data_IF_262634501024
#
_entry.id   IF_262634501024
#
_cell.length_a   1.000
_cell.length_b   1.000
_cell.length_c   1.000
_cell.angle_alpha   90.00
_cell.angle_beta   90.00
_cell.angle_gamma   90.00
#
_symmetry.space_group_name_H-M   'P 1'
#
loop_
_entity.id
_entity.type
_entity.pdbx_description
1 polymer ?
#
# COMPACT_ATOMS: atom_id res chain seq x y z
N UNK A 1 8.79 0.85 -5.60
CA UNK A 1 7.62 -1.05 -5.23
C UNK A 1 6.46 0.16 -4.32
N UNK A 2 6.21 0.02 -3.10
CA UNK A 2 5.53 0.63 -2.20
C UNK A 2 4.12 1.63 -2.96
N UNK A 3 4.13 2.51 -3.79
CA UNK A 3 3.17 3.30 -3.86
C UNK A 3 2.61 2.92 -5.47
N UNK A 4 3.42 1.92 -6.03
CA UNK A 4 3.22 1.14 -7.64
C UNK A 4 1.78 0.32 -6.76
N UNK A 5 2.53 -0.51 -5.69
CA UNK A 5 1.36 -1.75 -5.23
C UNK A 5 0.14 -0.93 -5.11
N UNK A 6 0.45 0.41 -3.83
CA UNK A 6 -0.88 1.20 -3.14
C UNK A 6 -1.80 1.52 -4.64
N UNK A 7 -1.20 2.09 -5.59
CA UNK A 7 -1.98 2.38 -6.96
C UNK A 7 -2.85 0.72 -7.35
N UNK A 8 -2.12 -0.07 -7.65
CA UNK A 8 -2.28 -1.43 -7.75
C UNK A 8 -4.48 -1.89 -6.84
N UNK A 9 -3.86 -1.87 -5.38
CA UNK A 9 -4.62 -1.82 -4.32
C UNK A 9 -6.03 -1.05 -4.29
N UNK A 10 -5.47 0.11 -4.82
CA UNK A 10 -6.41 1.36 -4.79
C UNK A 10 -7.57 0.89 -5.98
N UNK A 11 -6.96 0.42 -7.01
CA UNK A 11 -8.17 0.04 -8.21
C UNK A 11 -8.82 -1.24 -7.71
N UNK A 12 -8.91 -1.46 -6.64
CA UNK A 12 -9.71 -2.56 -6.21
C UNK A 12 -10.43 -2.70 -5.04
N UNK A 13 -11.28 -3.31 -4.67
CA UNK A 13 -13.03 -3.02 -3.75
C UNK A 13 -12.11 -3.48 -2.19
N UNK A 14 -11.40 -4.71 -2.20
CA UNK A 14 -10.47 -4.87 -1.39
C UNK A 14 -8.81 -5.36 -1.10
N UNK A 15 -8.22 -5.12 -0.73
CA UNK A 15 -6.47 -5.72 -1.01
C UNK A 15 -5.97 -5.39 0.88
N UNK A 16 -5.09 -5.98 0.82
CA UNK A 16 -4.29 -6.27 1.84
C UNK A 16 -2.44 -6.31 1.60
N UNK A 17 -2.10 -5.10 1.49
CA UNK A 17 -0.73 -4.77 0.74
C UNK A 17 0.11 -5.27 2.44
N UNK A 18 0.58 -6.75 2.53
CA UNK A 18 1.76 -7.13 3.29
C UNK A 18 3.12 -6.35 3.31
N UNK A 19 3.56 -6.21 4.46
CA UNK A 19 5.01 -5.27 4.71
C UNK A 19 5.55 -6.61 5.42
N UNK A 20 6.47 -7.84 4.84
CA UNK A 20 6.87 -8.45 5.90
C UNK A 20 8.15 -7.81 7.24
N UNK A 21 7.80 -8.48 8.09
CA UNK A 21 8.20 -7.77 9.24
C UNK A 21 9.83 -8.21 9.32
N UNK A 22 10.45 -9.21 8.47
CA UNK A 22 11.53 -9.73 8.25
C UNK A 22 12.92 -9.28 8.15
N UNK A 23 11.66 -7.95 6.73
CA UNK A 23 12.61 -6.90 6.11
C UNK A 23 12.89 -5.39 6.64
N UNK A 24 13.88 -4.90 6.58
CA UNK A 24 14.01 -3.43 6.48
C UNK A 24 13.78 -3.22 5.61
N UNK A 25 13.00 -2.37 5.45
CA UNK A 25 12.60 -1.22 3.94
C UNK A 25 13.05 0.20 4.00
N UNK A 26 13.85 0.59 4.02
CA UNK A 26 14.30 2.34 3.61
C UNK A 26 13.40 2.79 2.70
N UNK A 27 12.47 3.19 3.14
CA UNK A 27 11.31 4.47 2.30
C UNK A 27 11.75 5.86 2.70
N UNK A 28 11.44 6.29 1.55
CA UNK A 28 11.68 7.93 1.61
C UNK A 28 10.20 8.37 1.91
N UNK A 29 9.56 9.54 1.91
CA UNK A 29 8.44 10.28 2.62
C UNK A 29 7.69 9.93 1.54
N UNK A 30 6.74 9.44 1.40
CA UNK A 30 6.11 8.66 0.54
C UNK A 30 4.23 9.58 0.87
N UNK A 31 3.57 9.88 0.04
CA UNK A 31 2.32 10.25 -0.10
C UNK A 31 1.67 9.20 -0.60
N UNK A 32 0.68 8.55 0.11
CA UNK A 32 -0.55 7.85 -0.54
C UNK A 32 -1.33 8.40 -0.95
N UNK A 33 -1.79 8.20 -2.57
CA UNK A 33 -2.84 8.85 -3.28
C UNK A 33 -4.00 8.30 -2.74
N UNK A 34 -5.02 9.41 -3.04
CA UNK A 34 -6.79 9.01 -2.39
C UNK A 34 -7.60 9.61 -3.69
N UNK A 35 -8.52 9.24 -4.41
CA UNK A 35 -9.11 8.08 -3.30
C UNK A 35 -9.43 6.60 -3.12
N UNK A 36 -9.14 5.97 -2.35
CA UNK A 36 -9.00 4.39 -2.96
C UNK A 36 -10.50 4.04 -2.21
N UNK A 37 -10.94 2.72 -3.12
CA UNK A 37 -11.65 2.04 -2.44
C UNK A 37 -11.90 1.63 -1.23
N UNK A 38 -13.25 1.38 -0.28
CA UNK A 38 -13.05 0.92 1.01
C UNK A 38 -12.69 -0.52 1.61
N UNK A 39 -11.75 -0.84 2.63
CA UNK A 39 -11.64 -2.08 2.64
C UNK A 39 -10.31 -2.19 2.15
N UNK A 40 -9.04 -1.19 2.44
CA UNK A 40 -7.76 -1.44 2.10
C UNK A 40 -6.81 -1.04 3.09
N UNK A 41 -6.18 -2.37 3.73
CA UNK A 41 -5.48 -2.98 4.90
C UNK A 41 -4.07 -2.69 4.32
N UNK A 42 -3.20 -1.82 5.23
CA UNK A 42 -1.48 -2.09 5.08
C UNK A 42 -1.09 -2.64 6.34
N UNK A 43 -0.56 -3.38 6.19
CA UNK A 43 -0.09 -4.50 7.56
C UNK A 43 1.21 -4.68 7.74
#
# INVERSE_FOLDING_TARGET
ALLTAWKAACSVESATIEIPSDFMFLIGPVTLPGPCKPNLVLQ
#
